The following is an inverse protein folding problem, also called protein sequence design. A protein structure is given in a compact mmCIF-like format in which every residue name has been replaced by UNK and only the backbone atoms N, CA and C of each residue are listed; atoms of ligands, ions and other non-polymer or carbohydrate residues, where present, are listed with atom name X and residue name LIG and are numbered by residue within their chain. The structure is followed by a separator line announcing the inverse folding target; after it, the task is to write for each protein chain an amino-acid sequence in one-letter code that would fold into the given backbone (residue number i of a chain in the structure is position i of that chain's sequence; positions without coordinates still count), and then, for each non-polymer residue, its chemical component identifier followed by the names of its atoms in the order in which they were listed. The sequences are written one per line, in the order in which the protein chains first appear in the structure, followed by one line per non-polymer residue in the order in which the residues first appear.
data_IF_304887430830
#
_entry.id   IF_304887430830
#
_cell.length_a   1.000
_cell.length_b   1.000
_cell.length_c   1.000
_cell.angle_alpha   90.00
_cell.angle_beta   90.00
_cell.angle_gamma   90.00
#
_symmetry.space_group_name_H-M   'P 1'
#
loop_
_entity.id
_entity.type
_entity.pdbx_description
1 polymer ?
#
# COMPACT_ATOMS: atom_id res chain seq x y z
N UNK A 1 -7.63 -7.30 8.54
CA UNK A 1 -7.23 -6.47 7.00
C UNK A 1 -6.60 -5.44 8.14
N UNK A 2 -5.53 -5.27 7.96
CA UNK A 2 -4.43 -3.71 8.20
C UNK A 2 -4.58 -2.45 6.81
N UNK A 3 -4.48 -1.52 8.20
CA UNK A 3 -4.04 -0.41 6.94
C UNK A 3 -2.88 -0.12 6.83
N UNK A 4 -2.13 0.31 5.73
CA UNK A 4 -0.47 0.47 5.46
C UNK A 4 -0.34 1.72 4.31
N UNK A 5 0.69 2.72 5.09
CA UNK A 5 1.21 3.75 4.18
C UNK A 5 2.25 3.12 3.87
N UNK A 6 2.46 3.80 1.96
CA UNK A 6 3.22 3.25 0.82
C UNK A 6 4.13 4.15 0.31
N UNK A 7 4.72 3.79 -0.54
CA UNK A 7 5.69 4.74 -1.36
C UNK A 7 5.41 6.46 -1.83
N UNK A 8 6.40 7.05 -1.69
CA UNK A 8 5.64 8.64 -2.04
C UNK A 8 5.97 8.27 -3.70
N UNK A 9 5.30 9.57 -4.36
CA UNK A 9 5.66 9.12 -6.07
C UNK A 9 7.16 9.44 -6.32
N UNK A 10 7.63 8.53 -7.66
CA UNK A 10 8.77 8.33 -7.54
C UNK A 10 9.68 7.70 -6.70
N UNK A 11 9.69 7.39 -5.26
CA UNK A 11 9.60 5.86 -4.51
C UNK A 11 8.59 4.84 -4.25
N UNK A 12 8.39 4.89 -5.07
CA UNK A 12 7.20 4.14 -5.41
C UNK A 12 7.05 2.55 -4.79
N UNK A 13 6.06 2.16 -3.63
CA UNK A 13 6.07 1.00 -4.08
C UNK A 13 5.44 -0.56 -4.97
N UNK A 14 6.32 -1.59 -5.13
CA UNK A 14 6.31 -2.16 -5.47
C UNK A 14 4.93 -2.36 -6.50
N UNK A 15 4.66 -2.64 -7.78
CA UNK A 15 3.31 -2.97 -8.31
C UNK A 15 3.08 -4.31 -8.96
N UNK A 16 2.29 -5.41 -9.23
CA UNK A 16 2.20 -6.78 -9.46
C UNK A 16 3.90 -7.67 -8.97
N UNK A 17 4.41 -8.02 -8.39
CA UNK A 17 5.65 -8.16 -7.57
C UNK A 17 5.25 -9.47 -6.66
N UNK A 18 5.52 -10.88 -7.10
CA UNK A 18 5.32 -11.84 -5.57
C UNK A 18 6.59 -12.28 -5.29
N UNK A 19 6.32 -11.99 -3.97
CA UNK A 19 7.93 -12.49 -3.03
C UNK A 19 7.45 -13.29 -2.08
N UNK A 20 8.25 -13.63 -0.92
CA UNK A 20 8.08 -14.03 0.14
C UNK A 20 8.99 -13.07 1.48
N UNK A 21 8.52 -13.24 2.96
CA UNK A 21 9.28 -13.32 4.11
C UNK A 21 10.89 -14.01 3.72
N UNK A 22 11.60 -13.00 3.38
CA UNK A 22 12.81 -13.77 3.66
C UNK A 22 13.74 -13.82 5.20
N UNK A 23 13.37 -12.61 5.95
CA UNK A 23 13.68 -12.98 7.30
C UNK A 23 12.78 -11.76 8.12
N UNK A 24 12.71 -11.73 9.60
CA UNK A 24 11.62 -10.87 10.29
C UNK A 24 13.37 -10.65 11.46
N UNK A 25 13.17 -8.96 11.52
CA UNK A 25 13.82 -8.65 13.01
C UNK A 25 13.14 -7.87 13.76
N UNK A 26 13.01 -8.29 15.27
CA UNK A 26 12.69 -7.16 16.23
C UNK A 26 14.17 -6.12 16.71
N UNK A 27 13.56 -4.97 16.62
CA UNK A 27 14.70 -3.85 16.85
C UNK A 27 15.82 -3.66 15.59
N UNK A 28 15.15 -3.54 14.62
CA UNK A 28 16.05 -3.55 13.25
C UNK A 28 16.78 -2.21 13.15
N UNK A 29 17.96 -2.36 12.68
CA UNK A 29 18.72 -1.30 11.94
C UNK A 29 17.78 -0.81 11.14
N UNK A 30 18.41 0.56 10.48
CA UNK A 30 17.94 1.22 9.59
C UNK A 30 19.04 1.48 8.64
N UNK A 31 19.52 1.13 7.34
CA UNK A 31 20.69 1.82 6.82
C UNK A 31 19.83 2.70 5.16
N UNK A 32 20.15 3.72 5.14
CA UNK A 32 19.43 3.80 4.24
C UNK A 32 20.50 3.90 2.95
N UNK A 33 19.75 4.30 1.70
CA UNK A 33 20.61 3.95 0.32
C UNK A 33 21.53 5.08 0.13
N UNK A 34 22.32 4.94 -0.66
CA UNK A 34 23.34 5.55 -1.37
C UNK A 34 22.90 7.53 -1.89
N UNK A 35 21.41 6.57 -2.09
CA UNK A 35 21.20 8.33 -3.07
C UNK A 35 20.45 8.76 -1.73
N UNK A 36 19.69 8.55 -0.71
CA UNK A 36 19.33 9.26 0.35
C UNK A 36 20.27 9.62 1.17
N UNK A 37 21.57 9.36 1.15
CA UNK A 37 22.92 9.80 1.54
C UNK A 37 23.35 11.08 0.79
N UNK A 38 23.07 10.76 -0.69
CA UNK A 38 23.37 11.86 -1.52
C UNK A 38 22.41 13.18 -0.94
N UNK A 39 21.31 13.10 -1.16
CA UNK A 39 20.00 13.97 -1.03
C UNK A 39 20.35 14.72 0.58
N UNK A 40 20.43 13.85 1.48
CA UNK A 40 21.02 14.26 2.78
C UNK A 40 22.12 15.41 2.99
N UNK A 41 23.29 14.92 2.15
CA UNK A 41 24.45 15.21 2.34
C UNK A 41 24.40 17.09 1.09
N UNK A 42 23.85 16.78 0.17
CA UNK A 42 22.86 18.13 -0.32
C UNK A 42 22.11 18.93 0.09
N UNK A 43 21.14 18.33 1.17
CA UNK A 43 20.23 19.31 1.90
C UNK A 43 21.55 19.68 3.58
N UNK A 44 22.58 19.50 3.49
CA UNK A 44 23.49 19.83 4.76
C UNK A 44 23.26 19.17 5.95
N UNK A 45 22.61 17.94 6.22
CA UNK A 45 21.86 17.59 7.46
C UNK A 45 22.39 16.10 7.38
N UNK A 46 23.15 15.50 8.76
CA UNK A 46 23.71 14.46 8.96
C UNK A 46 22.55 13.35 8.95
N UNK A 47 23.10 11.66 7.90
CA UNK A 47 22.39 11.15 8.34
C UNK A 47 23.71 10.12 8.11
N UNK A 48 23.40 9.06 9.62
CA UNK A 48 24.08 8.04 9.52
C UNK A 48 24.27 7.16 8.92
N UNK A 49 25.32 6.65 8.64
CA UNK A 49 25.55 5.13 7.31
C UNK A 49 24.30 3.97 8.21
N UNK A 50 24.54 3.80 9.46
CA UNK A 50 23.32 3.08 9.78
C UNK A 50 22.87 3.87 11.39
N UNK A 51 21.29 3.98 10.75
CA UNK A 51 20.79 4.32 12.31
C UNK A 51 20.15 2.99 12.75
N UNK A 52 20.72 2.98 14.34
CA UNK A 52 20.38 1.61 15.44
C UNK A 52 18.99 1.47 15.69
N UNK A 53 18.83 0.21 16.03
CA UNK A 53 17.46 -0.02 16.66
C UNK A 53 16.86 1.23 18.13
N UNK A 54 15.54 1.78 17.72
CA UNK A 54 15.04 2.39 19.10
C UNK A 54 14.21 3.19 18.67
N UNK A 55 14.14 4.43 19.58
CA UNK A 55 12.35 4.77 19.14
C UNK A 55 12.33 6.25 17.91
N UNK A 56 13.74 5.90 17.87
CA UNK A 56 14.02 7.17 16.80
C UNK A 56 14.10 6.37 15.74
N UNK A 57 13.91 5.10 15.67
CA UNK A 57 14.23 4.27 14.37
C UNK A 57 12.62 4.58 13.39
N UNK A 58 13.20 5.17 12.38
CA UNK A 58 11.92 5.29 11.04
C UNK A 58 11.52 4.11 9.91
N UNK A 59 11.75 2.66 10.92
CA UNK A 59 11.59 1.50 10.52
C UNK A 59 10.70 0.95 11.86
N UNK A 60 10.81 1.39 12.56
CA UNK A 60 9.91 1.21 14.61
C UNK A 60 11.04 -0.10 15.04
N UNK A 61 9.73 -0.98 15.49
CA UNK A 61 10.29 -1.84 16.57
C UNK A 61 10.47 -3.04 16.00
N UNK A 62 9.97 -2.97 14.38
CA UNK A 62 9.95 -4.50 13.63
C UNK A 62 9.89 -4.42 12.38
N UNK A 63 10.39 -5.37 12.06
CA UNK A 63 10.59 -5.53 10.22
C UNK A 63 10.76 -7.02 9.83
N UNK A 64 9.47 -7.04 8.28
CA UNK A 64 9.87 -8.29 7.89
C UNK A 64 10.43 -7.90 6.31
N UNK A 65 11.45 -8.59 5.89
CA UNK A 65 12.56 -8.24 4.87
C UNK A 65 11.43 -9.49 3.57
N UNK A 66 11.27 -8.58 2.56
CA UNK A 66 11.21 -9.54 1.43
C UNK A 66 11.76 -8.99 0.36
N UNK A 67 12.98 -9.11 0.57
CA UNK A 67 13.78 -8.88 -0.90
C UNK A 67 14.01 -7.86 -1.44
N UNK A 68 15.01 -7.81 -2.52
CA UNK A 68 15.10 -6.61 -3.16
C UNK A 68 15.14 -4.80 -2.69
N UNK A 69 15.70 -5.24 -1.09
CA UNK A 69 15.80 -4.05 -0.12
C UNK A 69 14.46 -3.35 0.44
N UNK A 70 13.53 -3.86 0.20
CA UNK A 70 11.97 -3.82 0.35
C UNK A 70 11.75 -4.55 1.71
N UNK A 71 11.29 -3.65 2.55
CA UNK A 71 10.58 -4.30 3.84
C UNK A 71 9.20 -3.58 4.46
N UNK A 72 8.54 -4.94 5.39
CA UNK A 72 7.47 -4.64 5.66
C UNK A 72 7.50 -3.74 6.93
N UNK A 73 7.32 -3.10 7.38
CA UNK A 73 7.85 -2.54 9.00
C UNK A 73 7.07 -1.02 9.29
N UNK A 74 7.44 -1.11 10.72
CA UNK A 74 6.91 -0.24 11.72
C UNK A 74 6.74 1.41 11.01
N UNK A 75 6.55 2.14 12.14
CA UNK A 75 6.69 4.45 12.18
C UNK A 75 7.33 4.09 13.43
N UNK A 76 8.14 5.75 13.74
CA UNK A 76 8.03 6.04 14.67
C UNK A 76 7.10 7.52 14.63
N UNK A 77 6.64 7.76 13.39
CA UNK A 77 6.04 8.89 12.82
C UNK A 77 4.54 8.49 13.36
N UNK A 78 3.74 9.70 14.13
CA UNK A 78 2.11 9.48 14.82
C UNK A 78 1.65 9.62 13.15
N UNK A 79 2.10 9.77 12.07
CA UNK A 79 1.12 9.73 10.80
C UNK A 79 1.57 8.94 9.64
N UNK A 80 1.18 9.11 8.51
CA UNK A 80 1.50 8.42 7.36
C UNK A 80 0.89 7.49 6.76
N UNK A 81 0.32 6.46 7.44
CA UNK A 81 -0.99 5.15 7.19
C UNK A 81 -2.09 5.32 6.53
N UNK A 82 -2.19 4.74 5.36
CA UNK A 82 -3.15 5.41 4.37
C UNK A 82 -2.96 6.34 3.73
N UNK A 83 -1.39 6.91 3.90
CA UNK A 83 -1.03 8.14 2.88
C UNK A 83 0.34 7.58 1.92
N UNK A 84 0.62 8.14 1.22
CA UNK A 84 2.13 8.13 0.10
C UNK A 84 3.13 8.32 0.60
N UNK A 85 3.86 8.08 1.56
CA UNK A 85 4.42 8.90 2.52
C UNK A 85 6.32 8.08 2.60
N UNK A 86 6.21 6.84 2.19
CA UNK A 86 7.14 5.73 2.39
C UNK A 86 8.48 6.45 1.53
N UNK A 87 9.78 5.44 1.35
CA UNK A 87 10.48 5.91 0.18
C UNK A 87 10.73 4.48 -0.27
N UNK A 88 9.15 3.81 -0.48
CA UNK A 88 8.80 2.55 -1.14
C UNK A 88 8.73 1.47 -0.43
N UNK A 89 9.46 1.63 1.01
CA UNK A 89 8.47 0.27 1.65
C UNK A 89 6.74 0.47 2.41
N UNK A 90 6.76 -0.79 2.87
CA UNK A 90 5.27 -0.72 3.19
C UNK A 90 5.24 -0.04 4.86
N UNK A 91 4.57 0.71 5.49
CA UNK A 91 4.76 1.25 6.76
C UNK A 91 3.05 0.49 7.38
N UNK A 92 3.41 0.34 8.35
CA UNK A 92 2.16 -0.78 9.86
C UNK A 92 2.27 0.72 11.30
N UNK A 93 1.24 0.13 11.53
CA UNK A 93 0.86 1.22 13.04
C UNK A 93 2.04 -0.12 14.03
N UNK A 94 2.33 0.90 15.13
CA UNK A 94 3.42 -0.22 15.86
C UNK A 94 2.31 -1.76 16.81
N UNK A 95 1.29 -1.51 16.76
CA UNK A 95 0.64 -2.54 17.22
C UNK A 95 0.42 -3.75 15.90
N UNK A 96 -0.05 -2.97 14.65
CA UNK A 96 -0.25 -3.87 13.46
C UNK A 96 0.87 -3.98 13.23
N UNK A 97 2.33 -3.96 12.98
CA UNK A 97 3.71 -4.44 12.71
C UNK A 97 3.91 -5.17 13.90
N UNK A 98 3.67 -5.21 15.01
CA UNK A 98 3.82 -6.43 16.26
C UNK A 98 3.28 -7.63 16.20
N UNK A 99 2.00 -7.64 15.74
CA UNK A 99 0.79 -8.69 15.23
C UNK A 99 1.38 -9.22 14.20
N UNK A 100 1.95 -8.55 12.85
CA UNK A 100 2.38 -9.46 11.55
C UNK A 100 3.70 -10.20 11.99
N UNK A 101 4.78 -9.05 12.50
CA UNK A 101 5.93 -10.02 13.02
C UNK A 101 5.41 -11.16 14.32
N UNK A 102 4.93 -11.45 14.86
CA UNK A 102 4.55 -12.57 15.80
C UNK A 102 3.87 -13.85 15.08
N UNK A 103 2.83 -13.19 14.28
CA UNK A 103 1.78 -14.09 13.21
C UNK A 103 2.51 -14.79 11.93
N UNK A 104 3.17 -13.94 11.39
CA UNK A 104 3.62 -13.99 10.15
C UNK A 104 5.04 -15.06 9.80
N UNK A 105 5.04 -16.66 9.82
CA UNK A 105 6.26 -16.81 9.57
C UNK A 105 7.20 -16.47 8.50
N UNK A 106 8.81 -16.94 8.59
CA UNK A 106 9.23 -16.61 7.39
C UNK A 106 9.19 -17.71 6.11
N UNK A 107 9.38 -17.52 5.07
CA UNK A 107 8.86 -17.86 3.70
C UNK A 107 7.68 -17.73 3.29
N UNK A 108 6.49 -16.68 4.09
CA UNK A 108 5.45 -16.57 3.94
C UNK A 108 5.35 -15.57 2.48
N UNK A 109 4.28 -16.25 1.71
CA UNK A 109 4.24 -15.51 0.36
C UNK A 109 3.76 -14.07 0.45
N UNK A 110 3.99 -13.09 -0.15
CA UNK A 110 3.98 -11.62 -0.16
C UNK A 110 3.56 -11.47 -1.45
N UNK A 111 2.27 -10.88 -2.24
CA UNK A 111 2.11 -10.22 -3.25
C UNK A 111 1.32 -8.91 -2.97
N UNK A 112 1.98 -8.44 -3.97
CA UNK A 112 1.86 -7.12 -4.61
C UNK A 112 0.44 -6.75 -5.63
N UNK A 113 -0.74 -5.74 -5.31
CA UNK A 113 -1.59 -6.04 -6.18
C UNK A 113 -2.03 -4.91 -6.53
N UNK A 114 -2.16 -4.14 -7.43
CA UNK A 114 -3.11 -2.60 -7.47
C UNK A 114 -4.28 -2.42 -8.24
N UNK A 115 -5.27 -2.80 -7.10
CA UNK A 115 -6.50 -3.23 -7.83
C UNK A 115 -7.44 -2.01 -7.12
N UNK A 116 -7.81 -0.96 -7.93
CA UNK A 116 -8.56 0.15 -7.14
C UNK A 116 -9.62 -0.23 -7.02
N UNK A 117 -10.23 -1.13 -8.02
CA UNK A 117 -11.57 -1.70 -8.29
C UNK A 117 -11.70 -3.40 -8.07
N UNK A 118 -12.84 -3.54 -7.00
CA UNK A 118 -12.74 -4.92 -6.96
C UNK A 118 -14.16 -5.60 -7.04
N UNK A 119 -14.77 -6.79 -7.77
CA UNK A 119 -16.20 -6.90 -7.87
C UNK A 119 -16.63 -8.19 -7.56
N UNK A 120 -17.42 -8.45 -7.18
CA UNK A 120 -17.94 -9.94 -6.88
C UNK A 120 -19.03 -10.41 -7.30
N UNK A 121 -19.91 -11.61 -7.30
CA UNK A 121 -21.01 -12.70 -7.33
C UNK A 121 -20.82 -13.55 -6.30
N UNK A 122 -21.78 -12.81 -5.26
CA UNK A 122 -22.11 -13.92 -4.12
C UNK A 122 -22.79 -15.37 -4.26
N UNK A 123 -22.59 -16.02 -3.54
CA UNK A 123 -23.42 -17.27 -3.46
C UNK A 123 -24.99 -17.67 -3.93
N UNK A 124 -25.20 -16.19 -3.33
CA UNK A 124 -27.10 -15.90 -3.65
C UNK A 124 -27.35 -15.30 -4.39
N UNK A 125 -26.27 -14.98 -6.19
CA UNK A 125 -26.76 -14.57 -6.77
C UNK A 125 -26.56 -13.03 -6.84
N UNK A 126 -26.22 -11.98 -5.29
CA UNK A 126 -26.08 -10.87 -5.48
C UNK A 126 -24.88 -10.15 -6.07
N UNK A 127 -24.65 -9.56 -6.17
CA UNK A 127 -23.07 -8.54 -7.02
C UNK A 127 -22.87 -7.13 -6.31
N UNK A 128 -21.71 -7.00 -5.98
CA UNK A 128 -21.07 -6.06 -5.66
C UNK A 128 -20.12 -5.25 -6.17
N UNK A 129 -19.66 -4.10 -6.17
CA UNK A 129 -18.57 -3.69 -6.08
C UNK A 129 -18.17 -2.51 -5.10
N UNK A 130 -16.88 -2.78 -5.12
CA UNK A 130 -16.09 -1.36 -4.19
C UNK A 130 -15.06 -1.38 -4.89
N UNK A 131 -15.01 0.54 -5.02
CA UNK A 131 -14.13 1.28 -5.75
C UNK A 131 -13.79 2.16 -4.71
N UNK A 132 -11.98 2.67 -4.79
CA UNK A 132 -11.17 3.27 -4.28
C UNK A 132 -10.89 4.07 -5.44
N UNK A 133 -10.09 5.33 -4.91
CA UNK A 133 -9.11 5.94 -5.93
C UNK A 133 -8.10 5.49 -6.20
N UNK A 134 -7.65 5.12 -7.13
CA UNK A 134 -6.41 4.66 -7.85
C UNK A 134 -5.49 5.55 -7.84
N UNK A 135 -3.91 4.76 -7.85
CA UNK A 135 -3.02 5.36 -7.28
C UNK A 135 -2.60 6.38 -8.10
N UNK A 136 -2.39 7.53 -7.48
CA UNK A 136 -2.11 8.56 -8.84
C UNK A 136 -0.51 8.44 -9.26
N UNK A 137 -0.70 9.33 -10.61
CA UNK A 137 0.60 8.79 -11.75
C UNK A 137 1.54 10.26 -11.59
N UNK A 138 0.80 11.27 -11.69
CA UNK A 138 1.23 12.63 -11.80
C UNK A 138 1.28 13.54 -10.28
N UNK A 139 1.81 14.68 -10.36
CA UNK A 139 1.84 15.18 -9.00
C UNK A 139 0.51 16.48 -8.70
N UNK A 140 0.14 16.47 -10.30
CA UNK A 140 -1.39 17.31 -10.23
C UNK A 140 -3.05 16.10 -9.97
N UNK A 141 -2.87 15.17 -10.16
CA UNK A 141 -3.39 13.85 -9.63
C UNK A 141 -3.23 13.73 -7.86
N UNK A 142 -1.82 13.44 -7.47
CA UNK A 142 -1.97 13.61 -6.17
C UNK A 142 -2.28 14.78 -5.49
N UNK A 143 -2.16 15.89 -5.51
CA UNK A 143 -2.76 17.22 -5.13
C UNK A 143 -3.91 17.52 -5.19
N UNK A 144 -4.52 16.85 -5.86
CA UNK A 144 -6.00 16.22 -6.52
C UNK A 144 -6.88 17.34 -7.22
N UNK A 145 -5.53 18.20 -8.01
CA UNK A 145 -6.46 18.99 -9.29
C UNK A 145 -7.01 17.91 -10.32
N UNK A 146 -6.25 16.82 -10.79
CA UNK A 146 -6.96 16.30 -11.68
C UNK A 146 -7.44 14.62 -11.46
N UNK A 147 -8.21 14.04 -11.53
CA UNK A 147 -9.02 12.43 -11.32
C UNK A 147 -8.13 11.81 -11.89
N UNK A 148 -7.97 10.64 -11.62
CA UNK A 148 -7.07 9.35 -12.12
C UNK A 148 -8.35 8.98 -12.51
N UNK A 149 -8.21 8.40 -13.78
CA UNK A 149 -9.32 7.64 -14.63
C UNK A 149 -9.31 6.13 -14.28
N UNK A 150 -10.64 6.33 -14.03
CA UNK A 150 -10.84 4.26 -13.50
C UNK A 150 -10.71 3.66 -15.11
N UNK A 151 -10.36 2.08 -15.16
CA UNK A 151 -10.63 1.33 -16.30
C UNK A 151 -10.58 0.05 -15.71
N UNK A 152 -12.19 -0.29 -15.65
CA UNK A 152 -12.38 -1.98 -15.40
C UNK A 152 -11.52 -2.94 -16.12
N UNK A 153 -10.99 -3.65 -14.82
CA UNK A 153 -10.88 -4.78 -15.37
C UNK A 153 -11.38 -5.91 -15.81
N UNK A 154 -10.72 -6.87 -16.71
CA UNK A 154 -12.03 -7.99 -17.43
C UNK A 154 -12.77 -8.62 -16.47
N UNK A 155 -11.60 -9.12 -15.01
CA UNK A 155 -12.12 -9.56 -13.74
C UNK A 155 -13.72 -8.92 -13.18
N UNK A 156 -12.92 -7.71 -13.46
CA UNK A 156 -14.27 -6.66 -12.77
C UNK A 156 -15.51 -6.75 -13.90
N UNK A 157 -15.20 -6.67 -14.99
CA UNK A 157 -16.38 -6.53 -16.21
C UNK A 157 -17.01 -8.06 -16.14
N UNK A 158 -16.47 -8.97 -15.75
CA UNK A 158 -17.11 -10.31 -15.56
C UNK A 158 -18.27 -10.34 -14.63
N UNK A 159 -18.38 -9.40 -13.54
CA UNK A 159 -19.56 -9.02 -12.06
C UNK A 159 -20.33 -7.86 -13.12
N UNK A 160 -19.61 -6.93 -13.28
CA UNK A 160 -20.36 -5.56 -13.74
C UNK A 160 -21.23 -5.53 -15.17
N UNK A 161 -21.12 -6.25 -16.15
CA UNK A 161 -21.46 -6.79 -17.23
C UNK A 161 -22.35 -7.72 -17.53
N UNK A 162 -22.50 -8.16 -16.00
CA UNK A 162 -24.41 -8.81 -16.04
C UNK A 162 -25.53 -8.19 -16.04
N UNK A 163 -26.28 -8.96 -17.25
CA UNK A 163 -27.43 -8.30 -17.80
C UNK A 163 -28.74 -7.70 -16.54
N UNK A 164 -28.54 -8.24 -15.09
CA UNK A 164 -29.30 -7.58 -13.70
C UNK A 164 -28.65 -6.68 -13.01
N UNK A 165 -27.41 -6.45 -13.90
CA UNK A 165 -26.42 -5.05 -13.00
C UNK A 165 -27.20 -3.39 -13.01
N UNK A 166 -27.27 -3.31 -11.74
CA UNK A 166 -27.80 -1.65 -12.43
C UNK A 166 -26.59 -0.51 -12.69
N UNK A 167 -26.60 -0.50 -13.89
CA UNK A 167 -25.92 0.51 -14.25
C UNK A 167 -25.76 1.74 -13.83
N UNK A 168 -26.90 2.45 -13.41
CA UNK A 168 -26.78 3.65 -12.47
C UNK A 168 -26.07 3.45 -11.04
N UNK A 169 -26.41 2.42 -10.28
CA UNK A 169 -25.41 2.30 -9.15
C UNK A 169 -24.49 1.74 -9.47
N UNK A 170 -23.66 1.28 -10.78
CA UNK A 170 -22.72 1.28 -11.34
C UNK A 170 -21.59 2.55 -11.39
N UNK A 171 -22.34 3.46 -12.01
CA UNK A 171 -21.73 4.76 -12.17
C UNK A 171 -21.50 5.76 -11.11
N UNK A 172 -22.30 5.67 -10.48
CA UNK A 172 -22.09 6.53 -9.17
C UNK A 172 -21.31 5.69 -8.56
N UNK A 173 -20.92 4.48 -7.72
CA UNK A 173 -20.30 3.80 -7.49
C UNK A 173 -18.87 4.43 -7.98
N UNK A 174 -18.55 4.59 -8.87
CA UNK A 174 -17.01 4.68 -10.08
C UNK A 174 -16.98 6.42 -9.76
N UNK A 175 -17.71 7.13 -9.76
CA UNK A 175 -17.64 8.57 -9.62
C UNK A 175 -17.69 8.93 -8.11
N UNK A 176 -18.70 8.46 -6.81
CA UNK A 176 -18.04 8.55 -5.56
C UNK A 176 -16.65 7.89 -4.92
N UNK A 177 -16.12 6.54 -5.60
CA UNK A 177 -15.11 5.83 -4.86
C UNK A 177 -14.96 6.05 -3.37
N UNK A 178 -15.61 5.73 -2.97
CA UNK A 178 -16.15 5.97 -1.52
C UNK A 178 -15.34 4.64 -0.49
N UNK A 179 -15.01 3.15 -1.20
CA UNK A 179 -14.00 2.37 -0.77
C UNK A 179 -14.83 1.55 -0.22
N UNK A 180 -16.35 1.63 -0.22
CA UNK A 180 -16.86 0.63 0.16
C UNK A 180 -18.18 0.15 -0.51
N UNK A 181 -18.23 -1.37 -0.45
CA UNK A 181 -19.01 -2.29 -1.17
C UNK A 181 -20.41 -1.54 -0.71
N UNK A 182 -20.63 -1.39 -2.60
CA UNK A 182 -21.88 -1.29 -3.31
C UNK A 182 -22.77 -2.14 -3.50
N UNK A 183 -24.07 -2.81 -3.54
CA UNK A 183 -24.84 -3.91 -4.36
C UNK A 183 -25.03 -3.18 -5.73
N UNK A 184 -25.15 -4.02 -6.48
CA UNK A 184 -25.64 -3.61 -7.96
C UNK A 184 -26.81 -4.23 -8.30
N UNK A 185 -27.64 -5.19 -7.83
CA UNK A 185 -28.71 -5.82 -8.06
C UNK A 185 -29.83 -5.95 -7.05
#
# INVERSE_FOLDING_TARGET
MLPIGIGQLGKDTPINWTTKVERKKAGPTWTPTAKMHAEYRAAGEPLPAVVPAGPDNPMGLYALYIGRLYAIHGTNANFGIGLRVSHGCVRLRNEDIKFLFEKVPVGTRVQFIDEPVKATTEPDGSRYIEVHNPLSTTEAQFEGQEIVPITLTKSVQTVTGQPDVDQVVLDEAIKNRSGMPVRLN
#
